data_IF_522498948168
#
_entry.id   IF_522498948168
#
_cell.length_a   1.000
_cell.length_b   1.000
_cell.length_c   1.000
_cell.angle_alpha   90.00
_cell.angle_beta   90.00
_cell.angle_gamma   90.00
#
_symmetry.space_group_name_H-M   'P 1'
#
loop_
_entity.id
_entity.type
_entity.pdbx_description
1 polymer ?
#
# COMPACT_ATOMS: atom_id res chain seq x y z
N UNK A 1 28.49 42.74 53.02
CA UNK A 1 28.36 40.79 52.87
C UNK A 1 26.48 41.22 52.90
N UNK A 2 25.84 42.02 52.53
CA UNK A 2 24.67 41.41 51.87
C UNK A 2 24.14 41.67 50.68
N UNK A 3 24.84 42.27 49.42
CA UNK A 3 25.23 42.26 48.42
C UNK A 3 25.41 40.84 47.63
N UNK A 4 26.38 40.03 48.08
CA UNK A 4 27.23 38.62 47.62
C UNK A 4 25.62 37.36 47.89
N UNK A 5 25.33 37.71 49.32
CA UNK A 5 24.25 36.68 49.14
C UNK A 5 23.22 36.92 48.63
N UNK A 6 22.71 38.26 48.07
CA UNK A 6 21.74 38.39 46.92
C UNK A 6 21.66 38.20 45.62
N UNK A 7 22.90 38.35 45.00
CA UNK A 7 23.48 37.84 43.89
C UNK A 7 23.76 35.76 43.71
N UNK A 8 23.94 35.15 45.43
CA UNK A 8 23.80 34.28 45.07
C UNK A 8 22.09 33.31 45.07
N UNK A 9 21.31 33.76 45.61
CA UNK A 9 20.08 33.69 45.64
C UNK A 9 19.31 33.64 44.22
N UNK A 10 19.44 34.84 43.39
CA UNK A 10 19.44 34.93 42.16
C UNK A 10 19.52 34.11 41.12
N UNK A 11 21.23 33.67 40.85
CA UNK A 11 21.86 32.59 40.48
C UNK A 11 21.22 31.17 40.75
N UNK A 12 21.05 30.92 42.02
CA UNK A 12 20.15 29.67 42.31
C UNK A 12 18.46 29.49 41.78
N UNK A 13 17.70 30.76 41.85
CA UNK A 13 16.64 30.48 40.63
C UNK A 13 16.43 30.73 39.47
N UNK A 14 17.71 31.25 38.83
CA UNK A 14 18.20 30.77 37.37
C UNK A 14 18.28 29.41 37.20
N UNK A 15 19.18 28.70 38.00
CA UNK A 15 19.38 27.37 37.47
C UNK A 15 18.21 26.39 37.64
N UNK A 16 17.64 26.75 39.25
CA UNK A 16 16.12 25.86 39.05
C UNK A 16 14.95 26.46 38.31
N UNK A 17 15.30 27.32 37.56
CA UNK A 17 14.06 27.80 36.57
C UNK A 17 14.42 27.58 35.46
N UNK A 18 15.76 26.90 34.89
CA UNK A 18 16.21 26.26 33.49
C UNK A 18 15.87 25.01 33.89
N UNK A 19 16.47 24.22 34.89
CA UNK A 19 15.79 23.02 35.12
C UNK A 19 14.79 22.20 34.85
N UNK A 20 13.47 23.00 35.81
CA UNK A 20 12.63 22.99 35.72
C UNK A 20 11.59 23.20 34.20
N UNK A 21 11.91 24.54 33.50
CA UNK A 21 11.32 24.55 32.45
C UNK A 21 12.50 23.41 31.28
N UNK A 22 13.65 22.50 31.47
CA UNK A 22 13.86 21.56 30.27
C UNK A 22 12.99 20.32 31.04
N UNK A 23 12.69 20.21 32.17
CA UNK A 23 12.16 19.19 32.12
C UNK A 23 10.41 19.24 32.20
N UNK A 24 9.97 20.16 31.70
CA UNK A 24 8.26 20.38 31.87
C UNK A 24 8.72 20.72 30.20
N UNK A 25 9.53 21.25 29.42
CA UNK A 25 9.92 20.85 28.03
C UNK A 25 10.09 19.39 27.14
N UNK A 26 10.61 18.70 28.21
CA UNK A 26 11.06 17.07 27.99
C UNK A 26 9.80 16.08 28.53
N UNK A 27 8.42 16.70 28.98
CA UNK A 27 7.43 16.29 29.37
C UNK A 27 6.56 16.53 28.40
N UNK A 28 6.49 17.49 27.63
CA UNK A 28 5.64 17.93 26.26
C UNK A 28 6.23 17.20 25.07
N UNK A 29 7.38 16.49 24.91
CA UNK A 29 7.14 15.55 24.18
C UNK A 29 6.24 14.22 24.68
N UNK A 30 4.48 14.37 24.55
CA UNK A 30 3.95 13.24 24.50
C UNK A 30 3.64 12.21 23.49
N UNK A 31 4.31 11.12 24.30
CA UNK A 31 4.52 9.78 23.83
C UNK A 31 2.90 10.17 23.00
N UNK A 32 2.59 10.83 22.01
CA UNK A 32 1.16 10.52 20.95
C UNK A 32 1.11 9.62 20.75
N UNK A 33 0.49 8.35 21.18
CA UNK A 33 0.57 7.00 20.54
C UNK A 33 0.17 7.16 19.30
N UNK A 34 0.68 6.60 18.21
CA UNK A 34 -0.10 6.83 17.15
C UNK A 34 -1.55 6.16 16.42
N UNK A 35 -1.79 6.84 15.97
CA UNK A 35 -3.51 6.33 16.08
C UNK A 35 -3.61 5.02 15.13
N UNK A 36 -4.55 3.97 15.14
CA UNK A 36 -4.63 2.90 14.56
C UNK A 36 -4.33 3.46 12.40
N UNK A 37 -5.17 4.58 12.72
CA UNK A 37 -5.12 4.64 11.06
C UNK A 37 -3.40 4.93 10.60
N UNK A 38 -2.97 5.67 11.62
CA UNK A 38 -1.08 5.83 11.04
C UNK A 38 -0.29 4.95 11.40
N UNK A 39 -0.55 3.61 12.09
CA UNK A 39 0.19 2.71 11.79
C UNK A 39 -0.15 1.66 10.82
N UNK A 40 -1.60 1.73 10.76
CA UNK A 40 -2.06 1.37 9.40
C UNK A 40 -1.01 1.87 7.92
N UNK A 41 -1.13 3.01 7.79
CA UNK A 41 -0.55 3.49 6.50
C UNK A 41 1.05 3.28 6.90
N UNK A 42 1.44 3.46 8.01
CA UNK A 42 3.07 2.97 7.87
C UNK A 42 3.19 1.73 7.83
N UNK A 43 2.66 0.70 8.02
CA UNK A 43 2.62 -0.62 7.31
C UNK A 43 2.47 -0.78 6.20
N UNK A 44 1.32 -0.42 5.67
CA UNK A 44 0.76 -0.04 4.23
C UNK A 44 2.04 0.21 3.26
N UNK A 45 2.83 1.60 3.45
CA UNK A 45 3.75 1.88 2.74
C UNK A 45 4.91 0.64 3.03
N UNK A 46 5.26 0.19 4.01
CA UNK A 46 6.77 -0.80 4.23
C UNK A 46 5.97 -2.00 3.62
N UNK A 47 4.49 -2.80 2.91
CA UNK A 47 4.00 -3.93 2.09
C UNK A 47 4.31 -3.66 1.15
N UNK A 48 3.97 -2.34 0.49
CA UNK A 48 3.73 -2.10 -0.95
C UNK A 48 4.54 -2.32 -1.69
N UNK A 49 5.92 -2.72 -1.63
CA UNK A 49 6.97 -3.28 -2.53
C UNK A 49 6.65 -5.20 -2.65
N UNK A 50 5.97 -5.62 -1.53
CA UNK A 50 5.58 -7.42 -1.68
C UNK A 50 4.25 -7.55 -2.05
N UNK A 51 3.55 -5.84 -2.44
CA UNK A 51 2.25 -6.30 -3.64
C UNK A 51 2.64 -6.19 -4.47
N UNK A 52 3.93 -5.51 -4.72
CA UNK A 52 4.19 -5.15 -6.06
C UNK A 52 5.10 -6.28 -6.78
N UNK A 53 5.69 -7.40 -5.87
CA UNK A 53 5.98 -8.34 -6.40
C UNK A 53 5.21 -9.50 -6.47
N UNK A 54 3.89 -9.32 -5.63
CA UNK A 54 2.83 -10.27 -5.71
C UNK A 54 2.43 -10.09 -7.01
N UNK A 55 2.10 -9.00 -7.79
CA UNK A 55 0.92 -8.72 -8.99
C UNK A 55 2.36 -8.98 -9.83
N UNK A 56 3.63 -8.96 -9.74
CA UNK A 56 4.90 -9.51 -10.92
C UNK A 56 4.55 -10.99 -11.07
N UNK A 57 4.58 -11.86 -9.95
CA UNK A 57 4.34 -12.98 -9.74
C UNK A 57 3.10 -13.81 -10.86
N UNK A 58 2.09 -12.93 -10.44
CA UNK A 58 0.83 -13.16 -11.24
C UNK A 58 0.93 -13.02 -12.82
N UNK A 59 1.62 -12.02 -12.73
CA UNK A 59 1.82 -11.43 -14.64
C UNK A 59 2.73 -12.28 -15.42
N UNK A 60 2.06 -13.33 -15.45
CA UNK A 60 3.44 -14.44 -16.28
C UNK A 60 3.38 -13.52 -18.09
N UNK A 61 2.30 -12.91 -18.55
CA UNK A 61 2.53 -12.29 -19.91
C UNK A 61 3.12 -11.04 -19.76
N UNK A 62 3.88 -10.69 -18.74
CA UNK A 62 4.25 -8.66 -18.42
C UNK A 62 3.43 -8.15 -19.17
N UNK A 63 2.11 -8.00 -18.62
CA UNK A 63 0.97 -6.89 -19.00
C UNK A 63 0.87 -5.63 -18.16
N UNK A 64 1.19 -5.93 -16.90
CA UNK A 64 1.65 -4.56 -15.98
C UNK A 64 2.68 -3.99 -16.36
N UNK A 65 3.04 -2.79 -16.85
CA UNK A 65 3.80 -1.78 -17.06
C UNK A 65 3.78 -0.89 -15.91
N UNK A 66 3.05 -0.34 -15.38
CA UNK A 66 2.79 0.31 -14.17
C UNK A 66 1.85 0.08 -13.21
N UNK A 67 2.24 0.17 -11.90
CA UNK A 67 1.71 -0.23 -10.31
C UNK A 67 1.62 0.96 -9.60
N UNK A 68 0.15 1.98 -9.45
CA UNK A 68 0.05 2.92 -8.69
C UNK A 68 -0.70 2.58 -7.62
N UNK A 69 -0.24 3.36 -5.98
CA UNK A 69 -1.36 2.84 -4.86
C UNK A 69 -1.63 4.50 -4.75
N UNK A 70 -3.06 3.60 -4.55
CA UNK A 70 -3.93 5.01 -3.83
C UNK A 70 -3.60 5.73 -2.43
N UNK A 71 -3.65 6.58 -2.04
CA UNK A 71 -2.76 7.42 -0.92
C UNK A 71 -4.11 7.12 0.26
N UNK A 72 -5.20 6.87 -0.03
CA UNK A 72 -5.88 6.01 1.30
C UNK A 72 -5.94 4.83 1.32
N UNK A 73 -5.64 4.87 2.77
CA UNK A 73 -5.74 2.89 3.41
C UNK A 73 -7.21 2.80 3.62
N UNK A 74 -7.41 1.76 3.74
CA UNK A 74 -8.69 1.50 4.73
C UNK A 74 -8.55 0.40 5.74
N UNK A 75 -9.38 0.77 6.74
CA UNK A 75 -9.12 -0.31 7.86
C UNK A 75 -10.66 -1.06 7.90
N UNK A 76 -10.95 -2.41 7.40
CA UNK A 76 -11.95 -2.92 7.69
C UNK A 76 -12.75 -3.33 9.04
N UNK A 77 -13.45 -3.88 9.47
CA UNK A 77 -14.41 -4.21 10.21
C UNK A 77 -13.48 -5.14 11.04
N UNK A 78 -12.60 -5.72 10.30
CA UNK A 78 -12.26 -7.49 10.76
C UNK A 78 -10.57 -7.09 11.46
N UNK A 79 -10.38 -5.65 11.23
CA UNK A 79 -9.29 -5.34 11.27
C UNK A 79 -7.95 -5.10 10.21
N UNK A 80 -8.60 -5.86 9.40
CA UNK A 80 -7.77 -5.87 8.06
C UNK A 80 -7.26 -4.33 7.25
N UNK A 81 -6.25 -4.49 6.83
CA UNK A 81 -5.42 -3.32 6.28
C UNK A 81 -5.82 -3.52 4.62
N UNK A 82 -7.03 -2.56 4.24
CA UNK A 82 -7.09 -3.25 2.62
C UNK A 82 -6.15 -1.71 1.95
N UNK A 83 -5.44 -1.70 0.95
CA UNK A 83 -4.50 -1.01 0.02
C UNK A 83 -4.85 -1.65 -1.41
N UNK A 84 -5.49 0.24 -1.79
CA UNK A 84 -5.84 -0.32 -3.24
C UNK A 84 -4.86 0.39 -4.26
N UNK A 85 -5.16 -0.05 -5.09
CA UNK A 85 -4.26 0.73 -6.65
C UNK A 85 -4.97 0.39 -7.72
N UNK A 86 -4.00 0.59 -8.70
CA UNK A 86 -4.60 -0.17 -10.27
C UNK A 86 -3.17 -0.28 -10.93
N UNK A 87 -3.13 -0.45 -12.09
CA UNK A 87 -2.01 -0.84 -12.49
C UNK A 87 -2.46 -0.55 -14.37
N UNK A 88 -1.42 -0.12 -15.41
CA UNK A 88 -1.73 0.46 -16.44
C UNK A 88 -1.90 2.10 -16.67
N UNK A 89 -2.24 2.50 -15.64
CA UNK A 89 -2.85 4.28 -15.43
C UNK A 89 -4.15 3.68 -16.06
N UNK A 90 -5.18 3.07 -15.19
CA UNK A 90 -6.22 2.45 -15.65
C UNK A 90 -7.49 2.34 -15.09
N UNK A 91 -6.85 3.30 -13.98
CA UNK A 91 -7.88 3.19 -12.28
C UNK A 91 -9.64 2.37 -12.79
N UNK A 92 -10.21 3.00 -13.87
CA UNK A 92 -11.98 2.45 -13.86
C UNK A 92 -11.89 0.63 -14.51
N UNK A 93 -10.94 0.30 -15.41
CA UNK A 93 -10.67 -1.38 -15.52
C UNK A 93 -9.35 -2.00 -14.52
N UNK A 94 -8.39 -1.24 -14.57
CA UNK A 94 -7.26 -2.50 -14.11
C UNK A 94 -6.75 -2.25 -12.31
N UNK A 95 -8.14 -1.90 -11.74
CA UNK A 95 -7.90 -1.96 -10.05
C UNK A 95 -7.58 -2.97 -9.60
N UNK A 96 -6.84 -3.00 -8.40
CA UNK A 96 -6.39 -4.10 -7.30
C UNK A 96 -6.75 -3.01 -6.26
N UNK A 97 -7.32 -4.55 -5.07
CA UNK A 97 -7.16 -4.44 -3.61
C UNK A 97 -6.65 -5.57 -2.87
N UNK A 98 -5.85 -5.36 -2.52
CA UNK A 98 -4.44 -5.91 -1.67
C UNK A 98 -5.07 -6.01 -0.13
N UNK A 99 -5.30 -6.92 0.72
CA UNK A 99 -5.74 -7.15 2.20
C UNK A 99 -4.29 -7.42 3.18
N UNK A 100 -4.11 -7.37 3.97
CA UNK A 100 -2.96 -7.33 4.98
C UNK A 100 -3.54 -7.54 5.76
N UNK A 101 -2.73 -8.35 7.04
CA UNK A 101 -2.73 -8.36 8.51
C UNK A 101 -1.44 -8.20 8.84
N UNK A 102 -1.32 -7.17 10.14
CA UNK A 102 -0.53 -6.92 10.64
C UNK A 102 0.51 -8.14 11.07
N UNK A 103 1.75 -7.68 10.89
CA UNK A 103 2.87 -8.65 11.13
C UNK A 103 3.16 -9.97 10.49
N UNK A 104 2.15 -10.31 9.41
CA UNK A 104 1.61 -11.39 8.93
C UNK A 104 3.43 -11.07 7.25
N UNK A 105 3.59 -9.74 7.30
CA UNK A 105 4.65 -10.10 6.45
C UNK A 105 4.47 -10.93 5.25
N UNK A 106 3.43 -11.07 4.43
CA UNK A 106 2.73 -11.28 3.35
C UNK A 106 2.00 -10.49 3.29
N UNK A 107 1.56 -10.69 1.84
CA UNK A 107 -0.12 -10.36 1.25
C UNK A 107 -0.82 -11.27 1.59
N UNK A 108 -1.92 -11.05 2.27
CA UNK A 108 -2.67 -12.27 3.27
C UNK A 108 -3.97 -12.27 1.98
N UNK A 109 -4.51 -11.43 0.93
CA UNK A 109 -5.03 -11.60 -0.40
C UNK A 109 -5.46 -10.08 -1.30
N UNK A 110 -5.67 -10.52 -2.39
CA UNK A 110 -5.48 -9.77 -3.44
C UNK A 110 -6.61 -10.40 -4.35
N UNK A 111 -7.64 -9.07 -4.35
CA UNK A 111 -8.66 -9.20 -5.70
C UNK A 111 -8.39 -8.24 -6.76
N UNK A 112 -9.10 -8.07 -7.76
CA UNK A 112 -8.92 -7.48 -8.93
C UNK A 112 -10.31 -7.87 -9.92
N UNK A 113 -10.38 -7.01 -10.77
CA UNK A 113 -11.57 -7.42 -11.42
C UNK A 113 -11.05 -8.71 -12.28
N UNK A 114 -11.98 -9.49 -12.98
CA UNK A 114 -12.05 -10.81 -13.55
C UNK A 114 -11.21 -10.38 -14.78
N UNK A 115 -11.36 -9.22 -15.70
CA UNK A 115 -10.87 -8.94 -16.68
C UNK A 115 -8.84 -8.86 -16.35
N UNK A 116 -8.83 -8.17 -15.00
CA UNK A 116 -7.27 -8.30 -14.68
C UNK A 116 -6.59 -10.23 -14.31
N UNK A 117 -7.65 -10.85 -13.97
CA UNK A 117 -7.15 -12.02 -13.80
C UNK A 117 -6.91 -12.94 -15.34
N UNK A 118 -7.86 -12.50 -15.89
CA UNK A 118 -8.04 -13.28 -17.12
C UNK A 118 -6.61 -12.76 -18.35
N UNK A 119 -6.29 -11.72 -17.95
CA UNK A 119 -4.79 -11.21 -18.40
C UNK A 119 -3.27 -11.80 -17.82
N UNK A 120 -3.83 -12.52 -16.31
CA UNK A 120 -2.87 -13.39 -15.40
C UNK A 120 -3.51 -14.74 -15.87
N UNK A 121 -4.19 -15.43 -16.03
CA UNK A 121 -4.41 -16.86 -16.93
C UNK A 121 -3.55 -17.44 -17.74
N UNK A 122 -3.03 -18.56 -16.99
CA UNK A 122 -2.28 -19.28 -18.40
C UNK A 122 -2.62 -20.36 -19.08
N UNK A 123 -2.55 -19.81 -20.06
CA UNK A 123 -3.32 -20.39 -21.25
C UNK A 123 -2.64 -21.55 -21.69
N UNK A 124 -1.49 -21.88 -21.38
CA UNK A 124 -0.94 -23.08 -21.50
C UNK A 124 -1.22 -24.56 -21.07
N UNK A 125 -2.07 -24.24 -19.88
CA UNK A 125 -2.55 -25.27 -19.02
C UNK A 125 -3.96 -25.73 -20.18
N UNK A 126 -4.51 -25.03 -21.33
CA UNK A 126 -5.61 -25.50 -21.84
C UNK A 126 -5.44 -26.23 -23.59
N UNK A 127 -6.22 -25.90 -23.84
CA UNK A 127 -6.58 -26.98 -25.00
C UNK A 127 -6.92 -25.59 -26.17
N UNK A 128 -5.65 -25.54 -27.04
CA UNK A 128 -6.25 -24.20 -28.40
C UNK A 128 -7.87 -23.99 -28.64
N UNK A 129 -8.77 -25.30 -28.77
CA UNK A 129 -10.19 -25.13 -28.44
C UNK A 129 -10.59 -24.20 -27.05
N UNK A 130 -10.51 -24.81 -26.19
CA UNK A 130 -11.22 -24.21 -24.86
C UNK A 130 -10.77 -22.75 -24.73
N UNK A 131 -9.44 -22.39 -24.38
CA UNK A 131 -9.05 -20.71 -25.51
C UNK A 131 -9.45 -20.25 -26.08
N UNK A 132 -9.71 -20.77 -27.67
CA UNK A 132 -10.15 -19.90 -28.25
C UNK A 132 -11.78 -19.56 -28.15
N UNK A 133 -12.49 -20.34 -27.73
CA UNK A 133 -13.92 -20.83 -27.49
C UNK A 133 -14.18 -19.89 -26.10
N UNK A 134 -13.31 -19.28 -24.90
CA UNK A 134 -13.25 -18.78 -24.00
C UNK A 134 -13.15 -17.06 -24.03
N UNK A 135 -11.98 -16.91 -25.17
CA UNK A 135 -11.59 -15.49 -25.41
C UNK A 135 -12.72 -14.85 -26.22
N UNK A 136 -12.92 -15.92 -27.39
CA UNK A 136 -14.25 -15.15 -28.42
C UNK A 136 -15.35 -14.82 -27.33
N UNK A 137 -15.94 -15.80 -26.54
CA UNK A 137 -17.07 -15.34 -25.63
C UNK A 137 -16.98 -14.25 -24.55
N UNK A 138 -16.04 -14.29 -23.78
CA UNK A 138 -15.47 -13.17 -22.67
C UNK A 138 -15.09 -11.47 -23.58
N UNK A 139 -14.53 -11.95 -24.50
CA UNK A 139 -14.27 -10.99 -25.37
C UNK A 139 -15.04 -10.39 -26.85
N UNK A 140 -16.64 -10.37 -27.21
CA UNK A 140 -17.16 -10.50 -27.92
C UNK A 140 -16.97 -9.31 -29.22
N UNK A 141 -16.38 -8.27 -28.63
CA UNK A 141 -15.79 -7.09 -29.43
C UNK A 141 -14.70 -7.22 -29.85
N UNK A 142 -14.41 -6.93 -31.41
CA UNK A 142 -13.25 -7.38 -32.12
C UNK A 142 -12.02 -6.58 -31.93
N UNK A 143 -12.50 -5.04 -31.19
CA UNK A 143 -11.37 -4.74 -31.10
C UNK A 143 -10.51 -4.67 -29.61
N UNK A 144 -12.13 -5.16 -28.79
CA UNK A 144 -11.09 -5.62 -27.38
C UNK A 144 -10.39 -7.03 -27.28
N UNK A 145 -11.26 -7.65 -27.95
CA UNK A 145 -10.55 -9.43 -28.30
C UNK A 145 -8.68 -8.55 -28.48
N UNK A 146 -8.73 -8.03 -29.77
CA UNK A 146 -7.34 -7.47 -30.73
C UNK A 146 -6.49 -7.20 -29.28
N UNK A 147 -7.20 -6.54 -28.36
CA UNK A 147 -6.06 -5.48 -27.01
C UNK A 147 -5.58 -6.55 -26.42
N UNK A 148 -6.71 -7.54 -25.96
CA UNK A 148 -6.69 -8.74 -25.02
C UNK A 148 -5.69 -9.91 -25.86
N UNK A 149 -5.35 -9.85 -27.09
CA UNK A 149 -4.15 -10.75 -27.48
C UNK A 149 -3.22 -9.87 -27.38
N UNK A 150 -2.72 -8.74 -27.20
CA UNK A 150 -1.65 -8.06 -27.29
C UNK A 150 -1.10 -7.90 -26.16
N UNK A 151 -2.23 -7.92 -24.57
CA UNK A 151 -1.97 -7.37 -23.35
C UNK A 151 -1.07 -9.29 -23.09
N UNK A 152 -1.92 -10.34 -24.03
CA UNK A 152 -1.14 -11.34 -23.20
C UNK A 152 -0.26 -12.15 -24.25
N UNK A 153 0.55 -11.06 -25.17
CA UNK A 153 1.44 -11.75 -25.85
C UNK A 153 1.13 -12.40 -27.15
N UNK A 154 -0.14 -12.81 -26.96
CA UNK A 154 -0.97 -13.54 -28.61
C UNK A 154 -0.62 -13.30 -30.04
N UNK A 155 -0.72 -11.94 -29.67
CA UNK A 155 -0.81 -10.46 -30.99
C UNK A 155 0.49 -9.55 -30.98
N UNK A 156 1.03 -9.31 -32.05
CA UNK A 156 2.23 -8.94 -32.36
C UNK A 156 1.71 -6.99 -32.95
#
# INVERSE_FOLDING_TARGET
MRFKLLAYVIVLFIVMGGFTYKIVKMSDVTNKEKSEQEKAEEYAVKMKPKIKEHLKEEDIHNFIKTITFEDKIEINPMGRIIVNGYINDNPDKFYFSADLIYDSNKVDGMSYPEDVGNRFTDWSEYSKKEKEEYIKTAYPDKKEREQYLRDIGELK
#
